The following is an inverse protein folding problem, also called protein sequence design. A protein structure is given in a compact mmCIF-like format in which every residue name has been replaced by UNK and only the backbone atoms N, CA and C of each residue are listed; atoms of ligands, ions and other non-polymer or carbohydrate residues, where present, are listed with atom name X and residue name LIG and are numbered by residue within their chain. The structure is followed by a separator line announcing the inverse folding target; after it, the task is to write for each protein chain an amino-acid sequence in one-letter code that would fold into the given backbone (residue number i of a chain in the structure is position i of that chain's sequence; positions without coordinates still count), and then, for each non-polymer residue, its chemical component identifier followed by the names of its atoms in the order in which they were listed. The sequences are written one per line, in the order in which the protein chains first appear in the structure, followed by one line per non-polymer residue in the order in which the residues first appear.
data_IF_054670242308
#
_entry.id   IF_054670242308
#
_cell.length_a   1.000
_cell.length_b   1.000
_cell.length_c   1.000
_cell.angle_alpha   90.00
_cell.angle_beta   90.00
_cell.angle_gamma   90.00
#
_symmetry.space_group_name_H-M   'P 1'
#
loop_
_entity.id
_entity.type
_entity.pdbx_description
1 polymer ?
#
# COMPACT_ATOMS: atom_id res chain seq x y z
N UNK A 1 20.21 12.47 -9.84
CA UNK A 1 20.09 11.10 -10.52
C UNK A 1 18.71 10.26 -9.85
N UNK A 2 17.57 10.31 -10.86
CA UNK A 2 16.73 9.75 -10.17
C UNK A 2 16.26 8.71 -10.09
N UNK A 3 15.35 8.36 -9.53
CA UNK A 3 15.20 6.53 -9.15
C UNK A 3 13.31 6.36 -8.88
N UNK A 4 12.93 5.56 -9.83
CA UNK A 4 11.68 4.57 -9.62
C UNK A 4 11.58 3.73 -9.08
N UNK A 5 10.25 3.75 -8.21
CA UNK A 5 9.64 2.09 -7.84
C UNK A 5 9.31 1.25 -8.76
N UNK A 6 9.70 0.31 -8.79
CA UNK A 6 9.23 -0.86 -9.37
C UNK A 6 7.97 -1.67 -8.81
N UNK A 7 7.55 -1.31 -7.82
CA UNK A 7 5.96 -1.48 -7.57
C UNK A 7 5.30 -0.71 -7.34
N UNK A 8 5.02 0.65 -7.62
CA UNK A 8 3.83 1.61 -7.67
C UNK A 8 4.23 2.64 -8.91
N UNK A 9 5.52 2.30 -9.46
CA UNK A 9 5.60 3.51 -10.63
C UNK A 9 6.10 4.62 -10.37
N UNK A 10 6.25 5.17 -9.05
CA UNK A 10 6.07 6.20 -8.85
C UNK A 10 7.92 6.66 -9.02
N UNK A 11 8.53 7.98 -9.28
CA UNK A 11 9.33 8.45 -9.61
C UNK A 11 10.19 9.49 -8.35
N UNK A 12 10.98 8.85 -7.73
CA UNK A 12 11.56 9.93 -6.48
C UNK A 12 12.62 10.82 -7.22
N UNK A 13 12.20 12.05 -6.37
CA UNK A 13 13.04 13.77 -7.08
C UNK A 13 14.15 13.48 -5.45
N UNK A 14 14.09 12.49 -4.86
CA UNK A 14 15.30 13.25 -3.56
C UNK A 14 16.37 12.83 -4.22
N UNK A 15 17.30 13.67 -3.36
CA UNK A 15 19.05 13.47 -3.42
C UNK A 15 19.28 12.46 -2.91
N UNK A 16 19.64 11.54 -3.88
CA UNK A 16 20.30 10.02 -3.85
C UNK A 16 19.14 8.76 -3.60
N UNK A 17 19.60 7.68 -3.54
CA UNK A 17 18.40 6.62 -3.04
C UNK A 17 17.56 6.75 -2.49
N UNK A 18 16.38 6.44 -1.82
CA UNK A 18 15.79 6.55 -0.56
C UNK A 18 15.94 5.11 -0.02
N UNK A 19 15.72 4.84 1.31
CA UNK A 19 16.10 3.49 1.48
C UNK A 19 14.81 2.83 1.98
N UNK A 20 13.60 3.22 1.48
CA UNK A 20 12.24 2.46 0.99
C UNK A 20 11.40 3.75 0.23
N UNK A 21 10.61 3.21 -1.00
CA UNK A 21 9.79 4.03 -1.53
C UNK A 21 9.08 5.11 -0.77
N UNK A 22 9.54 6.74 -0.97
CA UNK A 22 8.34 7.65 -0.86
C UNK A 22 7.39 7.77 -0.55
N UNK A 23 6.50 7.02 -1.82
CA UNK A 23 5.26 6.79 -1.82
C UNK A 23 4.02 5.66 -1.15
N UNK A 24 4.55 4.52 -1.79
CA UNK A 24 4.47 3.15 -1.28
C UNK A 24 5.05 2.64 -0.54
N UNK A 25 6.19 2.97 0.17
CA UNK A 25 6.88 2.11 0.77
C UNK A 25 7.63 1.23 1.21
N UNK A 26 7.69 0.33 -0.62
CA UNK A 26 7.99 0.07 -1.14
C UNK A 26 9.53 -0.57 -0.67
N UNK A 27 10.29 -1.68 -0.14
CA UNK A 27 11.71 -2.33 0.40
C UNK A 27 13.10 -1.12 -0.89
N UNK A 28 13.97 -0.53 -0.33
CA UNK A 28 15.20 -0.19 -1.24
C UNK A 28 15.35 -1.06 -2.43
N UNK A 29 15.46 -2.26 -2.58
CA UNK A 29 15.15 -3.54 -3.68
C UNK A 29 14.66 -3.47 -4.97
N UNK A 30 13.45 -2.66 -4.73
CA UNK A 30 12.81 -2.40 -5.88
C UNK A 30 12.96 -1.19 -5.94
N UNK A 31 13.52 0.02 -5.92
CA UNK A 31 13.76 1.24 -5.71
C UNK A 31 14.78 1.19 -7.51
N UNK A 32 14.84 1.25 -8.17
CA UNK A 32 16.01 1.15 -9.39
C UNK A 32 16.43 2.80 -9.86
N UNK A 33 17.58 2.56 -10.46
CA UNK A 33 17.82 4.37 -11.39
C UNK A 33 16.81 3.89 -12.14
N UNK A 34 16.43 5.37 -13.07
CA UNK A 34 15.43 5.74 -13.87
C UNK A 34 15.72 4.40 -15.17
N UNK A 35 17.16 4.42 -16.03
CA UNK A 35 17.83 3.97 -16.79
C UNK A 35 17.29 2.10 -16.50
N UNK A 36 16.98 1.82 -15.16
CA UNK A 36 17.28 0.48 -15.19
C UNK A 36 15.51 0.20 -14.08
N UNK A 37 14.99 0.81 -14.92
CA UNK A 37 13.36 0.86 -14.03
C UNK A 37 12.51 -0.49 -15.32
N UNK A 38 11.73 -1.43 -14.34
CA UNK A 38 11.26 -2.37 -14.95
C UNK A 38 9.73 -2.64 -13.92
N UNK A 39 8.78 -2.31 -14.76
CA UNK A 39 7.40 -2.17 -13.47
C UNK A 39 7.31 -3.51 -13.13
N UNK A 40 6.70 -4.02 -12.23
CA UNK A 40 6.10 -5.50 -11.61
C UNK A 40 5.07 -5.53 -12.48
N UNK A 41 4.92 -5.42 -13.51
CA UNK A 41 3.35 -6.15 -14.72
C UNK A 41 3.55 -7.21 -15.64
N UNK A 42 2.64 -7.01 -16.38
CA UNK A 42 2.74 -8.10 -17.44
C UNK A 42 1.43 -8.01 -18.67
N UNK A 43 1.74 -8.03 -19.97
CA UNK A 43 1.00 -7.98 -20.91
C UNK A 43 0.08 -8.86 -20.56
N UNK A 44 -0.23 -10.41 -20.30
CA UNK A 44 -1.28 -11.22 -19.67
C UNK A 44 -1.43 -11.09 -18.19
N UNK A 45 -2.09 -11.44 -18.22
CA UNK A 45 -3.15 -11.27 -16.85
C UNK A 45 -4.18 -12.31 -16.54
N UNK A 46 -3.90 -13.39 -16.47
CA UNK A 46 -4.96 -14.67 -15.85
C UNK A 46 -6.18 -14.05 -15.06
N UNK A 47 -7.73 -14.71 -15.08
CA UNK A 47 -8.39 -14.52 -14.64
C UNK A 47 -8.76 -14.92 -12.99
N UNK A 48 -7.49 -15.62 -12.50
CA UNK A 48 -7.50 -15.51 -11.21
C UNK A 48 -6.41 -14.12 -10.58
N UNK A 49 -5.36 -13.60 -11.40
CA UNK A 49 -4.80 -12.45 -10.94
C UNK A 49 -5.81 -11.35 -11.17
N UNK A 50 -6.52 -11.93 -11.93
CA UNK A 50 -7.16 -10.00 -12.36
C UNK A 50 -8.47 -9.89 -10.92
N UNK A 51 -8.87 -11.24 -10.60
CA UNK A 51 -9.84 -11.14 -9.18
C UNK A 51 -9.45 -10.28 -8.12
N UNK A 52 -7.99 -11.03 -8.03
CA UNK A 52 -7.23 -11.11 -7.13
C UNK A 52 -6.77 -9.57 -6.76
N UNK A 53 -6.14 -8.92 -8.27
CA UNK A 53 -6.08 -7.59 -7.84
C UNK A 53 -7.28 -6.58 -7.87
N UNK A 54 -8.40 -7.14 -8.54
CA UNK A 54 -9.56 -6.33 -7.76
C UNK A 54 -9.79 -6.24 -6.66
N UNK A 55 -9.55 -7.79 -5.87
CA UNK A 55 -9.89 -7.71 -4.24
C UNK A 55 -9.01 -6.82 -3.61
N UNK A 56 -7.42 -6.87 -3.99
CA UNK A 56 -7.06 -5.70 -3.47
C UNK A 56 -6.77 -4.47 -3.77
N UNK A 57 -7.42 -4.10 -4.74
CA UNK A 57 -7.75 -2.41 -5.21
C UNK A 57 -9.08 -2.04 -3.89
N UNK A 58 -10.18 -2.84 -3.83
CA UNK A 58 -11.06 -2.97 -2.95
C UNK A 58 -10.46 -2.80 -1.22
N UNK A 59 -9.62 -3.33 -1.02
CA UNK A 59 -8.85 -3.46 0.58
C UNK A 59 -8.08 -2.22 0.49
N UNK A 60 -7.01 -1.95 -0.42
CA UNK A 60 -7.02 -0.51 -0.43
C UNK A 60 -7.09 0.88 -0.39
N UNK A 61 -8.36 0.58 -0.91
CA UNK A 61 -9.47 1.43 -0.68
C UNK A 61 -10.10 1.98 0.27
N UNK A 62 -10.34 0.34 1.25
CA UNK A 62 -11.25 0.81 2.43
C UNK A 62 -9.91 1.11 3.18
N UNK A 63 -8.53 0.73 3.70
CA UNK A 63 -7.75 1.29 4.13
C UNK A 63 -7.22 2.92 3.91
N UNK A 64 -7.27 3.13 3.06
CA UNK A 64 -7.00 4.47 2.58
C UNK A 64 -8.02 5.32 3.58
N UNK A 65 -9.19 5.13 3.34
CA UNK A 65 -10.66 5.56 3.67
C UNK A 65 -10.60 5.44 5.47
N UNK A 66 -10.72 4.57 5.69
CA UNK A 66 -9.86 4.41 7.31
C UNK A 66 -8.87 5.02 7.78
N UNK A 67 -7.99 5.61 7.38
CA UNK A 67 -6.76 6.24 7.69
C UNK A 67 -6.98 7.93 7.50
N UNK A 68 -7.81 8.00 6.03
CA UNK A 68 -8.33 9.11 6.23
C UNK A 68 -9.34 9.91 7.48
N UNK A 69 -10.08 8.92 7.93
CA UNK A 69 -10.85 9.21 8.66
C UNK A 69 -10.11 9.36 10.30
N UNK A 70 -9.12 8.31 10.27
CA UNK A 70 -8.15 8.25 11.81
C UNK A 70 -7.62 9.55 11.71
N UNK A 71 -6.94 10.02 10.46
CA UNK A 71 -6.17 11.38 10.35
C UNK A 71 -7.18 12.61 10.64
N UNK A 72 -8.31 12.82 10.72
CA UNK A 72 -9.33 13.98 10.58
C UNK A 72 -9.85 13.92 12.20
N UNK A 73 -9.87 12.37 12.12
CA UNK A 73 -10.63 12.51 14.10
C UNK A 73 -9.71 12.29 15.17
N UNK A 74 -8.52 12.33 15.04
CA UNK A 74 -7.80 11.88 16.07
C UNK A 74 -7.04 12.90 17.20
N UNK A 75 -7.60 13.64 17.90
CA UNK A 75 -7.24 14.75 18.57
C UNK A 75 -5.84 14.63 18.82
N UNK A 76 -4.33 13.67 18.98
CA UNK A 76 -3.11 14.16 19.07
C UNK A 76 -2.92 14.34 17.49
N UNK A 77 -2.19 15.51 17.05
CA UNK A 77 -2.18 16.34 16.17
C UNK A 77 -0.87 14.93 15.35
N UNK A 78 -0.17 15.04 15.94
CA UNK A 78 1.22 13.67 15.88
C UNK A 78 0.95 12.42 14.97
N UNK A 79 -0.70 12.09 15.81
CA UNK A 79 -0.65 10.44 15.21
C UNK A 79 -2.02 10.87 14.41
N UNK A 80 -2.18 12.09 14.34
CA UNK A 80 -2.86 12.35 12.84
C UNK A 80 -1.94 12.72 11.91
N UNK A 81 -1.21 12.86 11.88
CA UNK A 81 -0.46 13.37 10.49
C UNK A 81 0.22 11.97 10.67
N UNK A 82 0.13 10.71 11.21
CA UNK A 82 1.05 9.50 11.04
C UNK A 82 -0.46 8.77 10.29
N UNK A 83 -1.51 8.72 10.40
CA UNK A 83 -2.70 8.20 9.76
C UNK A 83 -2.75 9.00 8.59
N UNK A 84 -2.74 10.01 7.99
CA UNK A 84 -2.74 11.11 6.91
C UNK A 84 -1.63 10.38 6.28
N UNK A 85 -0.26 10.05 6.67
CA UNK A 85 0.63 9.52 5.72
C UNK A 85 0.35 8.04 5.23
N UNK A 86 -0.27 7.14 6.43
CA UNK A 86 -0.44 5.79 5.82
C UNK A 86 -1.54 5.85 5.32
N UNK A 87 -2.56 6.86 4.78
CA UNK A 87 -3.79 7.10 3.98
C UNK A 87 -3.30 7.35 2.25
N UNK A 88 -2.33 7.90 2.84
CA UNK A 88 -1.94 8.17 1.22
C UNK A 88 -0.99 7.45 0.84
N UNK A 89 -0.19 6.15 1.60
CA UNK A 89 0.11 4.81 1.02
C UNK A 89 -0.70 3.49 0.32
N UNK A 90 -2.44 3.70 1.70
CA UNK A 90 -2.85 3.00 0.74
C UNK A 90 -3.51 3.40 -0.34
N UNK A 91 -3.56 4.89 -0.91
CA UNK A 91 -4.06 5.18 -1.94
C UNK A 91 -3.18 4.53 -3.22
N UNK A 92 -1.79 4.98 -2.90
CA UNK A 92 -0.76 4.83 -3.75
C UNK A 92 -0.60 3.25 -3.96
N UNK A 93 -1.24 2.66 -3.12
CA UNK A 93 -0.98 1.12 -3.38
C UNK A 93 -2.45 0.71 -4.51
N UNK A 94 -3.72 1.33 -4.14
CA UNK A 94 -4.61 1.39 -4.79
C UNK A 94 -4.53 1.78 -6.42
N UNK A 95 -3.97 2.76 -6.46
CA UNK A 95 -3.63 3.28 -7.79
C UNK A 95 -2.55 2.26 -8.83
N UNK A 96 -1.81 1.98 -8.23
CA UNK A 96 -0.64 0.90 -8.65
C UNK A 96 -1.31 -0.53 -8.77
N UNK A 97 -1.91 -0.42 -8.11
CA UNK A 97 -2.56 -1.81 -8.35
C UNK A 97 -3.77 -1.62 -9.70
N UNK A 98 -4.70 -0.47 -9.88
CA UNK A 98 -5.18 0.09 -10.61
C UNK A 98 -4.65 0.18 -11.60
N UNK A 99 -3.77 0.51 -12.41
CA UNK A 99 -2.54 0.54 -13.38
C UNK A 99 -2.38 -1.13 -13.74
N UNK A 100 -2.07 -1.75 -12.51
CA UNK A 100 -1.99 -3.19 -13.42
C UNK A 100 -2.96 -3.43 -13.91
N UNK A 101 -4.29 -2.99 -14.48
CA UNK A 101 -5.47 -3.79 -15.45
C UNK A 101 -6.08 -2.41 -15.94
N UNK A 102 -5.34 -1.38 -16.10
CA UNK A 102 -5.80 -0.33 -16.66
C UNK A 102 -7.04 0.22 -16.66
N UNK A 103 -7.35 0.32 -15.67
CA UNK A 103 -8.79 0.57 -14.94
C UNK A 103 -8.54 1.92 -14.26
N UNK A 104 -9.83 3.02 -14.83
CA UNK A 104 -9.54 4.30 -13.96
C UNK A 104 -9.82 4.35 -12.39
N UNK A 105 -9.23 5.31 -11.65
CA UNK A 105 -9.11 4.98 -10.40
C UNK A 105 -10.58 5.69 -9.66
N UNK A 106 -11.04 5.26 -8.49
CA UNK A 106 -12.53 5.82 -8.17
C UNK A 106 -12.14 6.89 -6.79
N UNK A 107 -12.34 7.75 -7.18
CA UNK A 107 -12.39 8.75 -6.46
C UNK A 107 -13.10 8.12 -5.06
N UNK A 108 -11.82 8.94 -3.63
CA UNK A 108 -12.24 7.90 -2.22
C UNK A 108 -13.06 8.47 -1.54
N UNK A 109 -14.04 7.92 -1.09
CA UNK A 109 -15.37 9.18 -0.28
C UNK A 109 -14.78 8.75 1.30
N UNK A 110 -16.04 9.51 1.73
CA UNK A 110 -15.16 9.22 3.04
C UNK A 110 -15.68 8.38 3.71
N UNK A 111 -15.15 7.69 5.20
CA UNK A 111 -14.98 6.39 5.92
C UNK A 111 -16.13 6.81 7.31
N UNK A 112 -16.99 6.28 8.25
CA UNK A 112 -17.10 6.41 9.25
C UNK A 112 -17.06 6.08 10.54
N UNK A 113 -16.39 4.75 10.35
CA UNK A 113 -16.06 3.97 10.78
C UNK A 113 -14.69 3.82 12.09
N UNK A 114 -14.13 5.11 12.40
CA UNK A 114 -12.91 5.76 13.49
C UNK A 114 -13.23 6.02 14.31
N UNK A 115 -12.10 6.39 15.36
CA UNK A 115 -12.05 6.85 16.64
C UNK A 115 -10.93 8.30 17.09
N UNK A 116 -11.79 8.84 17.72
CA UNK A 116 -11.09 10.19 17.96
C UNK A 116 -9.51 9.57 19.19
N UNK A 117 -9.73 8.31 19.71
CA UNK A 117 -8.21 8.21 20.35
C UNK A 117 -7.51 7.67 19.37
N UNK A 118 -6.43 7.52 19.56
CA UNK A 118 -5.51 6.99 18.55
C UNK A 118 -4.90 5.84 18.17
N UNK A 119 -5.22 4.81 20.28
CA UNK A 119 -4.30 3.93 20.33
C UNK A 119 -5.85 3.01 19.55
N UNK A 120 -6.82 3.33 19.64
CA UNK A 120 -8.37 2.74 19.23
C UNK A 120 -8.19 2.24 17.50
N UNK A 121 -7.62 3.68 17.05
CA UNK A 121 -7.15 3.73 15.49
C UNK A 121 -6.37 2.82 15.23
N UNK A 122 -4.72 2.33 16.21
CA UNK A 122 -3.91 1.57 15.70
C UNK A 122 -4.06 0.24 16.08
N UNK A 123 -5.45 -0.11 16.83
CA UNK A 123 -5.89 -1.36 17.31
C UNK A 123 -6.31 -1.84 16.25
N UNK A 124 -7.23 -0.80 15.49
CA UNK A 124 -8.01 -1.45 14.13
C UNK A 124 -6.83 -1.63 13.08
N UNK A 125 -6.07 -0.44 12.55
CA UNK A 125 -5.14 -0.64 12.01
C UNK A 125 -4.53 -1.73 11.60
N UNK A 126 -3.76 -1.95 12.98
CA UNK A 126 -3.34 -3.70 13.61
C UNK A 126 -4.34 -4.82 13.16
N UNK A 127 -5.34 -5.19 12.93
CA UNK A 127 -6.15 -5.61 12.11
C UNK A 127 -6.26 -5.97 11.00
N UNK A 128 -6.09 -4.54 10.01
CA UNK A 128 -6.21 -4.22 9.01
C UNK A 128 -5.21 -5.14 8.44
N UNK A 129 -3.94 -4.46 8.43
CA UNK A 129 -2.36 -4.83 8.43
C UNK A 129 -2.13 -6.07 8.02
N UNK A 130 -2.79 -6.84 9.48
CA UNK A 130 -2.29 -8.36 9.53
C UNK A 130 -3.70 -9.33 8.33
N UNK A 131 -5.05 -8.78 7.83
CA UNK A 131 -5.76 -9.12 6.95
C UNK A 131 -4.82 -8.94 6.04
N UNK A 132 -4.56 -8.03 5.20
CA UNK A 132 -3.74 -7.29 3.92
C UNK A 132 -2.65 -8.28 3.66
N UNK A 133 -2.11 -8.59 5.04
CA UNK A 133 -0.95 -9.54 4.71
C UNK A 133 -0.89 -11.17 4.50
N UNK A 134 -2.50 -11.47 4.78
CA UNK A 134 -2.59 -12.85 4.85
C UNK A 134 -3.30 -12.74 3.37
N UNK A 135 -3.99 -11.89 2.92
CA UNK A 135 -4.63 -11.84 1.56
C UNK A 135 -4.11 -11.88 0.24
N UNK A 136 -2.71 -10.70 0.89
CA UNK A 136 -1.50 -10.61 -0.22
C UNK A 136 -0.77 -11.96 -0.39
N UNK A 137 -0.54 -12.85 0.64
CA UNK A 137 0.38 -13.84 0.57
C UNK A 137 -0.78 -15.10 -0.35
N UNK A 138 -1.86 -15.12 0.15
CA UNK A 138 -2.72 -16.11 -0.95
C UNK A 138 -3.05 -15.60 -2.39
N UNK A 139 -2.47 -14.30 -2.43
CA UNK A 139 -3.05 -13.59 -3.94
C UNK A 139 -1.30 -13.88 -4.66
N UNK A 140 -0.07 -13.81 -3.77
CA UNK A 140 0.87 -13.79 -4.23
C UNK A 140 1.16 -15.98 -4.61
N UNK A 141 0.60 -16.57 -3.79
CA UNK A 141 0.39 -17.59 -4.22
C UNK A 141 -0.27 -18.33 -5.31
N UNK A 142 -1.29 -17.90 -5.32
CA UNK A 142 -2.67 -17.99 -6.39
C UNK A 142 -1.99 -17.58 -7.77
N UNK A 143 -1.08 -16.64 -8.30
CA UNK A 143 -0.99 -15.36 -9.43
C UNK A 143 0.46 -16.74 -10.03
N UNK A 144 -0.47 -16.84 -11.46
CA UNK A 144 0.42 -17.44 -12.10
C UNK A 144 1.40 -16.69 -13.05
N UNK A 145 1.56 -15.59 -13.04
CA UNK A 145 2.52 -14.58 -13.38
C UNK A 145 3.23 -14.28 -12.63
N UNK A 146 4.56 -14.24 -12.86
CA UNK A 146 5.55 -14.37 -11.63
C UNK A 146 6.06 -12.58 -11.39
N UNK A 147 5.49 -11.37 -12.21
CA UNK A 147 5.54 -10.34 -12.16
C UNK A 147 4.33 -9.82 -11.02
N UNK A 148 3.85 -10.30 -11.34
CA UNK A 148 2.24 -10.10 -10.05
C UNK A 148 2.02 -10.95 -8.75
N UNK A 149 3.02 -11.71 -8.63
CA UNK A 149 3.47 -13.14 -8.03
C UNK A 149 4.55 -11.76 -6.91
N UNK A 150 5.05 -11.51 -7.43
CA UNK A 150 6.57 -10.26 -6.74
C UNK A 150 5.85 -9.18 -6.28
N UNK A 151 4.72 -8.63 -7.26
CA UNK A 151 4.15 -7.31 -6.72
C UNK A 151 3.85 -7.61 -5.44
N UNK A 152 2.45 -8.58 -5.32
CA UNK A 152 1.64 -8.67 -4.40
C UNK A 152 3.26 -9.12 -2.98
N UNK A 153 4.33 -9.88 -3.35
CA UNK A 153 4.96 -9.92 -1.94
C UNK A 153 5.87 -8.87 -1.70
N UNK A 154 5.77 -7.51 -2.50
CA UNK A 154 6.23 -6.64 -1.80
C UNK A 154 4.99 -5.88 -1.39
N UNK A 155 4.08 -5.87 -1.74
CA UNK A 155 2.92 -5.28 -0.53
C UNK A 155 2.96 -5.92 0.70
N UNK A 156 2.96 -7.08 0.41
CA UNK A 156 3.47 -8.54 2.27
C UNK A 156 4.52 -7.61 2.75
N UNK A 157 5.71 -7.13 2.17
CA UNK A 157 6.45 -6.65 3.16
C UNK A 157 6.58 -5.08 3.98
N UNK A 158 5.30 -3.94 2.76
CA UNK A 158 5.00 -2.92 3.39
C UNK A 158 3.84 -3.10 4.52
N UNK A 159 2.93 -3.97 4.21
CA UNK A 159 1.92 -4.19 4.98
C UNK A 159 2.79 -4.60 6.56
N UNK A 160 3.57 -5.45 6.66
CA UNK A 160 4.61 -5.99 7.57
C UNK A 160 5.27 -4.65 8.52
N UNK A 161 5.94 -3.47 7.48
CA UNK A 161 5.96 -2.58 8.20
C UNK A 161 4.72 -1.65 8.42
N UNK A 162 3.69 -1.54 8.06
CA UNK A 162 2.19 -0.76 8.87
C UNK A 162 2.10 -1.54 10.37
N UNK A 163 1.65 -3.04 9.88
CA UNK A 163 2.06 -3.79 10.94
C UNK A 163 2.70 -3.43 12.06
N UNK A 164 4.11 -3.64 12.28
CA UNK A 164 5.46 -3.29 13.09
C UNK A 164 5.19 -1.73 14.12
N UNK A 165 4.41 -1.05 12.81
CA UNK A 165 4.25 0.06 13.50
C UNK A 165 2.96 0.21 14.51
N UNK A 166 1.91 -0.48 14.23
CA UNK A 166 0.82 -0.89 14.79
C UNK A 166 1.23 -1.17 15.87
N UNK A 167 1.76 -2.48 16.26
CA UNK A 167 2.43 -3.13 17.13
C UNK A 167 3.08 -2.08 18.47
N UNK A 168 3.81 -1.43 18.45
CA UNK A 168 4.69 0.02 18.66
C UNK A 168 3.62 0.73 19.39
N UNK A 169 2.70 0.97 18.57
CA UNK A 169 1.85 2.07 19.19
C UNK A 169 0.36 1.41 20.08
N UNK A 170 0.61 0.30 20.61
CA UNK A 170 -0.16 -0.62 21.10
C UNK A 170 0.24 -1.11 22.12
N UNK A 171 1.65 -1.35 22.14
CA UNK A 171 2.30 -1.49 23.22
C UNK A 171 3.08 -0.40 24.29
#
# INVERSE_FOLDING_TARGET
MEYRCNVCGETSLMDGKPGNCPFCGAQEKYIKKLENYDRLTTDEISETSRENIKKAIQLEINNAKFYACAARETEDENEASVFKRLGKVEAEHAEALAELLDIEEEEIPSFDECYSDATKNYEMAHKRENKAIEEYKTFAEEAEEPEIKEFFNALVEVETDHLNLSERKTN
#
